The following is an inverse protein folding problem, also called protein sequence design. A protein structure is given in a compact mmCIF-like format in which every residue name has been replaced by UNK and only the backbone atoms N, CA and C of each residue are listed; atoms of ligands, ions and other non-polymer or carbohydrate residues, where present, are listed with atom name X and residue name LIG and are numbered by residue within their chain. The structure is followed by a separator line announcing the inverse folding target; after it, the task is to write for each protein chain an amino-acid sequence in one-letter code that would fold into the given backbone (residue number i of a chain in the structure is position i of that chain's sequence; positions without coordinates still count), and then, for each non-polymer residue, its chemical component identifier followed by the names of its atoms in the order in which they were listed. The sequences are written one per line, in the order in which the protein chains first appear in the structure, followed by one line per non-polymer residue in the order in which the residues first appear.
data_IF_696599144706
#
_entry.id   IF_696599144706
#
_cell.length_a   1.000
_cell.length_b   1.000
_cell.length_c   1.000
_cell.angle_alpha   90.00
_cell.angle_beta   90.00
_cell.angle_gamma   90.00
#
_symmetry.space_group_name_H-M   'P 1'
#
loop_
_entity.id
_entity.type
_entity.pdbx_description
1 polymer ?
#
# COMPACT_ATOMS: atom_id res chain seq x y z
N UNK A 1 9.21 -1.42 -20.91
CA UNK A 1 10.11 -0.98 -19.68
C UNK A 1 11.59 -1.61 -20.34
N UNK A 2 12.30 -0.78 -20.85
CA UNK A 2 13.56 -1.00 -21.45
C UNK A 2 14.17 -2.17 -20.54
N UNK A 3 14.17 -1.97 -19.18
CA UNK A 3 15.44 -3.07 -18.95
C UNK A 3 14.58 -4.70 -19.09
N UNK A 4 13.68 -4.93 -19.20
CA UNK A 4 12.79 -6.40 -20.14
C UNK A 4 13.07 -6.66 -21.46
N UNK A 5 13.27 -5.42 -21.94
CA UNK A 5 13.80 -5.76 -23.44
C UNK A 5 14.86 -5.98 -23.85
N UNK A 6 15.75 -5.26 -22.78
CA UNK A 6 17.26 -5.40 -22.80
C UNK A 6 17.78 -6.94 -22.06
N UNK A 7 17.05 -7.39 -20.81
CA UNK A 7 16.98 -8.89 -20.62
C UNK A 7 16.84 -9.78 -21.54
N UNK A 8 16.01 -9.58 -22.68
CA UNK A 8 14.82 -10.37 -23.96
C UNK A 8 16.05 -10.48 -24.86
N UNK A 9 16.28 -8.97 -25.58
CA UNK A 9 17.39 -9.22 -26.00
C UNK A 9 18.78 -9.66 -26.33
N UNK A 10 19.40 -9.82 -24.54
CA UNK A 10 20.84 -10.77 -24.50
C UNK A 10 20.51 -11.93 -23.90
N UNK A 11 19.69 -12.35 -23.79
CA UNK A 11 19.39 -13.78 -23.04
C UNK A 11 18.60 -14.84 -24.24
N UNK A 12 17.94 -14.26 -24.51
CA UNK A 12 16.69 -14.85 -25.68
C UNK A 12 17.22 -15.92 -26.76
N UNK A 13 18.97 -16.04 -27.22
CA UNK A 13 19.02 -17.18 -27.53
C UNK A 13 19.25 -18.33 -26.76
N UNK A 14 19.77 -18.57 -25.42
CA UNK A 14 20.39 -19.48 -24.64
C UNK A 14 18.80 -20.00 -23.24
N UNK A 15 17.95 -18.61 -23.44
CA UNK A 15 17.16 -18.92 -21.87
C UNK A 15 16.03 -18.85 -23.08
N UNK A 16 15.30 -19.45 -22.09
CA UNK A 16 13.36 -18.81 -22.44
C UNK A 16 13.08 -18.27 -21.04
N UNK A 17 12.49 -17.25 -21.37
CA UNK A 17 12.27 -16.18 -20.65
C UNK A 17 10.87 -16.01 -20.14
N UNK A 18 10.01 -15.49 -19.16
CA UNK A 18 9.09 -15.79 -18.84
C UNK A 18 8.39 -14.61 -17.82
N UNK A 19 7.63 -13.56 -18.19
CA UNK A 19 7.49 -12.52 -17.34
C UNK A 19 6.14 -12.32 -16.28
N UNK A 20 6.10 -12.47 -14.86
CA UNK A 20 4.86 -12.53 -14.38
C UNK A 20 4.63 -11.55 -14.02
N UNK A 21 3.34 -11.09 -14.25
CA UNK A 21 3.18 -9.96 -13.64
C UNK A 21 2.79 -10.30 -12.01
N UNK A 22 2.76 -9.59 -11.19
CA UNK A 22 2.22 -10.72 -9.97
C UNK A 22 1.33 -9.36 -8.52
N UNK A 23 0.38 -9.11 -8.50
CA UNK A 23 -0.44 -7.71 -7.38
C UNK A 23 0.08 -8.64 -6.12
N UNK A 24 -0.29 -7.90 -4.87
CA UNK A 24 -0.20 -8.56 -3.86
C UNK A 24 -1.74 -9.39 -3.87
N UNK A 25 -2.55 -9.09 -4.41
CA UNK A 25 -3.99 -10.05 -4.16
C UNK A 25 -3.43 -11.02 -4.71
N UNK A 26 -2.58 -11.62 -5.85
CA UNK A 26 -2.22 -13.02 -5.73
C UNK A 26 -1.68 -14.28 -4.67
N UNK A 27 -1.54 -13.06 -3.95
CA UNK A 27 -1.00 -13.51 -2.65
C UNK A 27 -1.66 -13.63 -1.09
N UNK A 28 -2.79 -12.96 -1.56
CA UNK A 28 -3.77 -13.19 -0.54
C UNK A 28 -3.68 -11.99 0.33
N UNK A 29 -2.83 -11.19 -0.26
CA UNK A 29 -2.63 -9.35 0.21
C UNK A 29 -3.67 -8.66 -0.36
N UNK A 30 -5.10 -8.79 -0.67
CA UNK A 30 -5.90 -8.00 -1.63
C UNK A 30 -6.10 -6.41 -1.05
N UNK A 31 -5.59 -6.31 0.63
CA UNK A 31 -6.22 -5.02 1.30
C UNK A 31 -4.68 -3.82 1.20
N UNK A 32 -3.85 -4.21 -0.08
CA UNK A 32 -2.44 -3.64 -0.19
C UNK A 32 -2.53 -3.30 -1.54
N UNK A 33 -2.41 -2.49 -2.18
CA UNK A 33 -1.91 -2.18 -3.82
C UNK A 33 -0.15 -2.46 -3.96
N UNK A 34 0.35 -3.21 -4.52
CA UNK A 34 1.68 -3.64 -4.77
C UNK A 34 2.34 -4.53 -5.96
N UNK A 35 2.00 -4.14 -6.86
CA UNK A 35 2.61 -4.76 -8.43
C UNK A 35 3.83 -4.94 -8.63
N UNK A 36 4.44 -6.02 -8.98
CA UNK A 36 5.83 -6.98 -8.89
C UNK A 36 5.72 -7.67 -9.99
N UNK A 37 6.99 -7.20 -10.80
CA UNK A 37 7.34 -8.16 -11.91
C UNK A 37 8.40 -8.82 -11.86
N UNK A 38 8.26 -10.04 -11.94
CA UNK A 38 9.05 -11.08 -11.75
C UNK A 38 9.78 -11.65 -13.17
N UNK A 39 10.96 -11.88 -13.41
CA UNK A 39 11.32 -12.38 -14.48
C UNK A 39 12.37 -13.46 -14.51
N UNK A 40 11.37 -15.18 -15.00
CA UNK A 40 12.25 -16.29 -14.51
C UNK A 40 12.86 -16.08 -15.76
N UNK A 41 14.30 -17.08 -15.78
CA UNK A 41 14.95 -17.04 -17.01
C UNK A 41 15.37 -18.50 -16.76
N UNK A 42 14.78 -19.64 -17.69
CA UNK A 42 15.37 -20.90 -17.69
C UNK A 42 16.73 -21.21 -18.96
N UNK A 43 17.68 -21.84 -18.39
CA UNK A 43 18.63 -22.36 -19.39
C UNK A 43 18.25 -23.48 -20.04
N UNK A 44 17.69 -23.30 -21.61
CA UNK A 44 17.48 -24.54 -22.81
C UNK A 44 18.49 -25.62 -22.57
N UNK A 45 20.08 -25.74 -22.73
CA UNK A 45 20.62 -26.42 -22.42
C UNK A 45 20.34 -27.27 -21.13
N UNK A 46 19.95 -27.08 -20.22
CA UNK A 46 20.67 -27.65 -18.84
C UNK A 46 18.99 -27.97 -17.87
N UNK A 47 17.82 -27.75 -18.69
CA UNK A 47 16.81 -27.77 -18.23
C UNK A 47 15.78 -28.18 -18.77
N UNK A 48 14.28 -28.81 -18.44
CA UNK A 48 13.57 -29.18 -19.05
C UNK A 48 12.36 -28.54 -18.28
N UNK A 49 11.42 -27.83 -18.99
CA UNK A 49 10.23 -27.23 -18.93
C UNK A 49 9.37 -28.32 -18.31
N UNK A 50 8.81 -28.54 -17.04
CA UNK A 50 8.22 -29.42 -17.06
C UNK A 50 6.22 -28.64 -17.24
N UNK A 51 6.24 -27.43 -16.53
CA UNK A 51 4.83 -26.50 -16.27
C UNK A 51 5.41 -25.21 -17.26
N UNK A 52 4.37 -24.63 -17.65
CA UNK A 52 4.22 -23.12 -18.11
C UNK A 52 4.39 -21.97 -16.69
N UNK A 53 5.52 -21.25 -16.08
CA UNK A 53 5.24 -20.59 -14.53
C UNK A 53 4.05 -19.65 -14.80
N UNK A 54 3.76 -18.69 -15.89
CA UNK A 54 3.37 -17.85 -16.25
C UNK A 54 1.24 -18.46 -15.75
N UNK A 55 1.67 -19.90 -16.49
CA UNK A 55 0.03 -20.63 -15.98
C UNK A 55 -0.16 -21.07 -14.58
N UNK A 56 1.23 -21.63 -14.50
CA UNK A 56 0.80 -22.49 -13.15
C UNK A 56 0.98 -21.11 -11.77
N UNK A 57 1.62 -20.02 -12.27
CA UNK A 57 0.92 -18.89 -11.14
C UNK A 57 -0.24 -18.45 -11.49
N UNK A 58 -0.85 -18.39 -12.62
CA UNK A 58 -2.14 -17.87 -12.93
C UNK A 58 -3.50 -18.81 -12.49
N UNK A 59 -2.87 -20.09 -12.06
CA UNK A 59 -3.97 -21.38 -11.70
C UNK A 59 -4.14 -20.56 -9.69
N UNK A 60 -2.20 -21.07 -9.27
CA UNK A 60 -2.93 -20.88 -8.30
C UNK A 60 -3.01 -19.45 -7.20
N UNK A 61 -2.53 -18.45 -8.17
CA UNK A 61 -2.95 -16.90 -7.64
C UNK A 61 -4.55 -17.27 -7.88
N UNK A 62 -5.35 -17.59 -8.93
CA UNK A 62 -6.43 -17.42 -8.76
C UNK A 62 -7.42 -18.62 -7.58
N UNK A 63 -6.86 -19.75 -6.97
CA UNK A 63 -6.70 -20.30 -5.67
C UNK A 63 -6.98 -19.70 -4.66
N UNK A 64 -5.97 -18.76 -4.40
CA UNK A 64 -5.60 -18.43 -3.11
C UNK A 64 -6.53 -16.65 -3.11
N UNK A 65 -7.18 -16.16 -4.56
CA UNK A 65 -7.97 -15.30 -4.35
C UNK A 65 -9.50 -15.84 -4.06
N UNK A 66 -9.42 -16.83 -4.74
CA UNK A 66 -11.06 -17.78 -4.07
C UNK A 66 -11.00 -17.75 -2.79
N UNK A 67 -9.60 -17.74 -1.82
CA UNK A 67 -9.94 -18.51 -0.56
C UNK A 67 -9.28 -17.55 0.53
N UNK A 68 -8.45 -16.20 0.24
CA UNK A 68 -7.97 -15.29 1.48
C UNK A 68 -7.84 -13.81 0.77
N UNK A 69 -8.94 -13.49 1.11
CA UNK A 69 -9.34 -11.62 0.79
C UNK A 69 -8.46 -10.82 2.34
N UNK A 70 -7.74 -10.10 2.34
CA UNK A 70 -6.91 -9.38 3.07
C UNK A 70 -8.32 -7.77 2.78
N UNK A 71 -8.20 -6.63 3.47
CA UNK A 71 -8.64 -5.86 4.23
C UNK A 71 -7.40 -4.49 4.37
N UNK A 72 -7.46 -3.39 4.07
CA UNK A 72 -6.71 -2.53 4.52
C UNK A 72 -6.63 -2.53 6.08
N UNK A 73 -7.52 -2.43 7.00
CA UNK A 73 -7.89 -2.86 8.62
C UNK A 73 -6.94 -4.14 9.29
N UNK A 74 -6.77 -5.33 8.18
CA UNK A 74 -6.27 -6.09 8.45
C UNK A 74 -4.33 -6.06 8.72
N UNK A 75 -4.24 -4.87 8.25
CA UNK A 75 -2.80 -4.62 8.09
C UNK A 75 -2.21 -3.32 9.58
N UNK A 76 -3.67 -3.23 10.20
CA UNK A 76 -3.58 -2.11 11.22
C UNK A 76 -2.77 -2.45 12.36
N UNK A 77 -1.81 -3.30 12.40
CA UNK A 77 -1.15 -3.85 13.81
C UNK A 77 -0.79 -3.52 14.99
N UNK A 78 -0.45 -2.12 14.37
CA UNK A 78 0.60 -1.46 15.46
C UNK A 78 0.39 -1.11 16.82
N UNK A 79 0.94 -1.30 17.62
CA UNK A 79 0.78 -1.02 18.88
C UNK A 79 0.87 -0.24 19.67
N UNK A 80 0.25 0.18 20.23
CA UNK A 80 -0.22 1.42 21.41
C UNK A 80 1.27 2.19 21.71
N UNK A 81 2.19 1.30 21.75
CA UNK A 81 3.47 2.03 21.71
C UNK A 81 3.79 2.63 20.95
N UNK A 82 4.29 1.87 19.68
CA UNK A 82 4.69 2.31 18.27
C UNK A 82 3.88 3.47 17.75
N UNK A 83 2.59 3.30 17.93
CA UNK A 83 1.75 5.18 17.59
C UNK A 83 2.41 6.23 18.52
N UNK A 84 2.03 5.58 19.48
CA UNK A 84 3.00 6.74 20.60
C UNK A 84 4.84 7.02 20.46
N UNK A 85 5.06 5.99 19.93
CA UNK A 85 6.26 6.69 19.74
C UNK A 85 7.18 7.36 18.25
N UNK A 86 6.02 7.02 17.29
CA UNK A 86 5.76 7.89 15.75
C UNK A 86 5.12 9.23 16.18
N UNK A 87 3.92 9.33 17.24
CA UNK A 87 3.71 10.46 17.46
C UNK A 87 4.46 11.73 17.78
N UNK A 88 5.25 10.93 19.06
CA UNK A 88 6.26 11.97 19.53
C UNK A 88 7.23 12.53 18.83
N UNK A 89 7.95 11.92 18.40
CA UNK A 89 8.83 12.21 17.09
C UNK A 89 8.34 13.37 15.93
N UNK A 90 6.74 13.11 15.51
CA UNK A 90 6.12 14.24 14.72
C UNK A 90 6.21 15.05 15.81
N UNK A 91 5.68 15.32 16.82
CA UNK A 91 5.29 16.51 17.61
C UNK A 91 6.55 16.74 18.13
N UNK A 92 7.89 16.40 18.24
CA UNK A 92 9.04 16.87 18.37
C UNK A 92 9.62 18.09 16.86
N UNK A 93 9.49 17.01 15.82
CA UNK A 93 9.78 18.15 15.03
C UNK A 93 8.87 18.88 14.50
N UNK A 94 7.67 19.11 15.03
CA UNK A 94 6.74 20.12 14.48
C UNK A 94 6.73 21.28 15.63
N UNK A 95 7.23 20.95 17.04
CA UNK A 95 7.18 21.45 18.07
C UNK A 95 6.04 21.53 18.68
N UNK A 96 5.28 20.75 18.51
CA UNK A 96 3.91 20.35 19.00
C UNK A 96 4.19 19.59 20.70
N UNK A 97 3.14 20.03 21.65
CA UNK A 97 3.34 19.55 22.92
C UNK A 97 2.62 18.07 22.25
N UNK A 98 3.58 17.11 23.29
CA UNK A 98 3.52 15.33 22.81
C UNK A 98 2.18 14.79 23.97
N UNK A 99 1.03 14.37 23.30
CA UNK A 99 -0.21 14.05 24.11
C UNK A 99 -0.06 12.80 24.65
N UNK A 100 0.47 11.86 25.53
CA UNK A 100 1.39 10.61 25.73
C UNK A 100 -0.34 9.41 26.22
N UNK A 101 -1.22 10.43 26.73
CA UNK A 101 -2.50 9.77 27.03
C UNK A 101 -3.49 9.42 25.59
N UNK A 102 -3.28 10.04 25.04
CA UNK A 102 -4.12 10.31 23.72
C UNK A 102 -3.46 9.15 22.59
N UNK A 103 -4.52 8.24 21.69
CA UNK A 103 -3.80 7.43 20.48
C UNK A 103 -4.59 8.32 19.32
N UNK A 104 -5.76 9.35 19.90
CA UNK A 104 -5.88 10.30 18.54
C UNK A 104 -4.74 11.35 18.22
N UNK A 105 -4.43 11.17 17.25
CA UNK A 105 -3.56 11.93 16.84
C UNK A 105 -4.00 13.39 15.76
N UNK A 106 -4.53 13.75 15.84
CA UNK A 106 -5.82 14.55 15.11
C UNK A 106 -5.19 15.74 15.24
N UNK A 107 -4.73 16.14 16.31
CA UNK A 107 -4.19 17.49 16.71
C UNK A 107 -2.50 17.59 16.54
N UNK A 108 -2.02 16.44 15.65
CA UNK A 108 -0.54 16.74 15.29
C UNK A 108 -0.46 17.17 13.46
N UNK A 109 -1.36 16.72 12.62
CA UNK A 109 -1.24 17.16 11.12
C UNK A 109 -1.03 18.50 11.24
N UNK A 110 -0.12 19.52 10.19
CA UNK A 110 -0.11 20.89 9.82
C UNK A 110 -1.05 21.07 9.30
N UNK A 111 -1.15 22.28 8.67
CA UNK A 111 -2.62 22.86 8.39
C UNK A 111 -2.59 22.49 6.47
N UNK A 112 -1.91 22.29 5.74
CA UNK A 112 -1.97 21.60 4.44
C UNK A 112 -2.52 19.85 5.03
N UNK A 113 -1.96 19.40 5.80
CA UNK A 113 -2.18 17.97 6.09
C UNK A 113 -4.00 18.14 6.70
N UNK A 114 -4.65 19.14 7.75
CA UNK A 114 -5.80 19.11 7.86
C UNK A 114 -6.49 19.52 7.12
N UNK A 115 -6.31 20.34 5.88
CA UNK A 115 -7.10 20.77 4.79
C UNK A 115 -7.43 19.95 3.84
N UNK A 116 -5.77 18.75 3.71
CA UNK A 116 -6.20 17.51 3.21
C UNK A 116 -7.32 16.74 3.55
N UNK A 117 -6.99 16.34 4.89
CA UNK A 117 -7.86 15.68 5.57
C UNK A 117 -9.39 16.26 5.40
N UNK A 118 -9.73 17.39 5.28
CA UNK A 118 -11.44 18.08 5.29
C UNK A 118 -11.54 17.50 3.80
N UNK A 119 -10.91 17.93 3.19
CA UNK A 119 -11.13 17.74 1.86
C UNK A 119 -11.43 16.61 0.96
N UNK A 120 -10.42 15.63 1.66
CA UNK A 120 -11.04 14.12 1.37
C UNK A 120 -11.80 13.12 2.11
N UNK A 121 -11.95 13.65 3.49
CA UNK A 121 -13.74 13.51 4.53
C UNK A 121 -14.68 13.84 3.49
N UNK A 122 -14.43 15.04 3.19
CA UNK A 122 -15.68 15.68 2.36
C UNK A 122 -16.23 14.77 0.94
N UNK A 123 -15.17 14.88 0.24
CA UNK A 123 -15.30 14.09 -1.17
C UNK A 123 -15.36 12.56 -1.38
N UNK A 124 -15.08 11.97 0.32
CA UNK A 124 -15.62 10.91 0.35
C UNK A 124 -17.38 10.60 0.79
N UNK A 125 -17.85 11.63 1.88
CA UNK A 125 -19.48 11.93 2.14
C UNK A 125 -20.09 11.79 1.01
N UNK A 126 -19.43 12.81 0.04
CA UNK A 126 -20.04 13.28 -1.22
C UNK A 126 -20.72 12.13 -1.99
N UNK A 127 -19.60 11.33 -2.01
CA UNK A 127 -19.54 9.97 -3.03
C UNK A 127 -20.16 9.05 -2.15
N UNK A 128 -20.07 8.11 -1.07
CA UNK A 128 -20.66 7.04 -0.84
C UNK A 128 -22.03 7.54 0.44
N UNK A 129 -22.09 8.74 0.82
CA UNK A 129 -23.48 8.73 1.84
C UNK A 129 -22.75 8.82 2.95
N UNK A 130 -21.89 8.24 3.00
CA UNK A 130 -21.32 8.04 4.80
C UNK A 130 -20.04 8.71 5.19
N UNK A 131 -19.93 9.06 6.42
CA UNK A 131 -19.00 9.99 6.98
C UNK A 131 -17.82 8.87 7.21
N UNK A 132 -16.21 9.38 6.38
CA UNK A 132 -15.07 8.62 6.78
C UNK A 132 -15.00 8.10 7.60
N UNK A 133 -15.16 8.60 9.11
CA UNK A 133 -14.91 7.80 10.16
C UNK A 133 -15.33 6.35 10.36
N UNK A 134 -16.36 6.43 10.16
CA UNK A 134 -16.94 4.84 10.43
C UNK A 134 -16.67 4.12 9.42
N UNK A 135 -16.20 4.09 8.12
CA UNK A 135 -15.35 3.23 7.31
C UNK A 135 -13.84 3.07 7.73
N UNK A 136 -13.64 1.96 8.63
CA UNK A 136 -12.25 1.32 9.13
C UNK A 136 -11.97 0.63 8.08
N UNK A 137 -12.04 0.56 6.64
CA UNK A 137 -10.70 0.30 5.59
C UNK A 137 -10.28 1.61 4.23
N UNK A 138 -10.82 2.92 5.57
CA UNK A 138 -10.36 3.82 4.26
C UNK A 138 -9.01 4.66 4.85
N UNK A 139 -8.51 4.58 4.18
CA UNK A 139 -6.74 5.33 4.38
C UNK A 139 -6.81 6.29 3.20
N UNK A 140 -6.46 7.76 3.79
CA UNK A 140 -5.98 8.25 2.46
C UNK A 140 -4.40 8.60 2.89
N UNK A 141 -3.77 9.14 1.49
CA UNK A 141 -2.34 9.54 1.48
C UNK A 141 -2.43 10.95 1.35
N UNK A 142 -1.90 11.76 2.46
CA UNK A 142 -1.81 13.12 2.43
C UNK A 142 -0.31 13.89 2.07
N UNK A 143 0.49 13.01 1.39
CA UNK A 143 1.17 13.55 0.03
C UNK A 143 1.10 14.09 -0.57
N UNK A 144 -0.20 14.00 -1.63
CA UNK A 144 -1.24 14.95 -2.88
C UNK A 144 -1.64 15.77 -2.48
N UNK A 145 -2.08 16.67 -3.48
CA UNK A 145 -2.77 17.52 -3.35
C UNK A 145 -4.45 16.81 -3.69
N UNK A 146 -5.23 16.90 -2.54
CA UNK A 146 -6.79 16.45 -3.55
C UNK A 146 -7.16 16.99 -4.15
N UNK A 147 -7.23 17.86 -4.79
CA UNK A 147 -7.88 19.04 -5.65
C UNK A 147 -7.33 18.39 -7.09
N UNK A 148 -6.40 17.80 -7.35
CA UNK A 148 -5.83 17.05 -8.41
C UNK A 148 -5.41 16.11 -8.35
N UNK A 149 -5.51 14.68 -7.58
CA UNK A 149 -5.47 13.65 -7.63
C UNK A 149 -6.07 13.19 -5.76
N UNK A 150 -7.01 12.47 -5.49
CA UNK A 150 -7.73 11.72 -5.15
C UNK A 150 -6.71 10.35 -4.16
N UNK A 151 -5.82 9.65 -3.89
CA UNK A 151 -5.25 9.40 -3.45
C UNK A 151 -5.76 8.59 -2.27
N UNK A 152 -6.59 7.38 -1.69
CA UNK A 152 -6.93 6.90 -1.57
C UNK A 152 -7.77 5.65 -1.44
N UNK A 153 -8.16 4.51 -0.06
CA UNK A 153 -8.01 3.26 -0.22
C UNK A 153 -9.77 3.25 -0.63
N UNK A 154 -10.88 4.54 -0.77
CA UNK A 154 -12.32 4.28 -0.86
C UNK A 154 -13.02 3.32 -1.99
N UNK A 155 -11.91 3.50 -3.55
CA UNK A 155 -12.90 3.26 -4.39
C UNK A 155 -12.03 1.66 -4.95
N UNK A 156 -10.66 1.49 -4.23
CA UNK A 156 -9.70 0.56 -4.60
C UNK A 156 -9.99 -0.77 -3.27
N UNK A 157 -10.45 -0.26 -2.46
CA UNK A 157 -10.41 -1.11 -1.46
C UNK A 157 -9.04 -1.37 -0.76
N UNK A 158 -8.30 -0.77 -1.15
CA UNK A 158 -6.37 -1.35 -0.97
C UNK A 158 -5.50 -0.28 -0.59
N UNK A 159 -4.64 0.00 0.45
CA UNK A 159 -3.97 0.66 1.14
C UNK A 159 -3.06 1.48 -0.40
N UNK A 160 -2.88 2.59 -0.47
CA UNK A 160 -2.51 3.71 -1.45
C UNK A 160 -0.52 2.85 -1.58
N UNK A 161 -0.09 2.89 -2.31
CA UNK A 161 1.25 2.52 -2.48
C UNK A 161 2.48 4.66 -1.94
N UNK A 162 3.22 3.98 -1.47
CA UNK A 162 4.31 5.05 -1.40
C UNK A 162 4.68 5.31 -2.98
N UNK A 163 4.63 6.76 -3.43
CA UNK A 163 5.35 7.10 -4.44
C UNK A 163 6.86 7.04 -4.19
N UNK A 164 8.02 7.07 -5.37
CA UNK A 164 9.14 6.93 -5.43
C UNK A 164 9.85 8.71 -4.46
N UNK A 165 8.91 9.43 -4.36
CA UNK A 165 9.44 10.68 -3.42
C UNK A 165 8.55 10.58 -1.98
N UNK A 166 7.93 9.92 -1.51
CA UNK A 166 7.20 10.24 -0.68
C UNK A 166 7.53 10.33 0.95
N UNK A 167 8.97 10.41 1.20
CA UNK A 167 9.20 9.42 2.25
C UNK A 167 8.33 10.42 3.45
N UNK A 168 8.06 11.34 3.42
CA UNK A 168 7.34 12.21 4.12
C UNK A 168 5.79 12.08 3.95
N UNK A 169 5.11 11.66 3.51
CA UNK A 169 3.70 11.52 2.91
C UNK A 169 3.11 10.42 4.02
N UNK A 170 2.56 11.16 4.88
CA UNK A 170 1.74 10.07 5.97
C UNK A 170 0.44 9.50 5.39
N UNK A 171 0.22 8.34 5.94
CA UNK A 171 -1.32 7.55 5.27
C UNK A 171 -1.96 7.73 6.48
N UNK A 172 -3.17 8.39 6.03
CA UNK A 172 -4.37 9.15 7.30
C UNK A 172 -5.45 7.88 7.32
N UNK A 173 -5.56 7.29 8.47
CA UNK A 173 -6.46 6.55 9.16
C UNK A 173 -8.00 7.24 9.69
N UNK A 174 -9.22 7.92 9.07
CA UNK A 174 -9.97 8.84 9.67
C UNK A 174 -10.80 8.26 11.08
N UNK A 175 -10.95 7.10 10.68
CA UNK A 175 -11.13 5.79 12.03
C UNK A 175 -10.97 5.80 13.10
N UNK A 176 -9.61 6.35 13.24
CA UNK A 176 -8.89 6.26 14.73
C UNK A 176 -8.17 7.66 14.52
N UNK A 177 -8.49 8.39 13.95
CA UNK A 177 -7.76 10.04 14.13
C UNK A 177 -6.07 9.74 13.88
N UNK A 178 -5.46 8.95 12.77
CA UNK A 178 -4.69 8.95 13.20
C UNK A 178 -3.83 8.36 11.76
N UNK A 179 -2.25 8.46 11.93
CA UNK A 179 -1.46 8.23 10.30
C UNK A 179 -1.38 6.42 10.85
N UNK A 180 -1.07 5.76 10.00
CA UNK A 180 -0.25 3.86 9.72
C UNK A 180 0.98 4.43 10.06
N UNK A 181 1.68 3.56 10.83
CA UNK A 181 3.08 3.58 11.62
C UNK A 181 3.83 3.08 10.31
N UNK A 182 5.40 3.13 10.72
CA UNK A 182 6.24 2.59 9.96
C UNK A 182 5.94 1.23 9.72
N UNK A 183 5.61 0.20 10.38
CA UNK A 183 5.29 -0.87 10.02
C UNK A 183 3.85 -1.48 9.57
N UNK A 184 3.18 -0.84 9.85
CA UNK A 184 1.72 -1.14 8.95
C UNK A 184 1.87 -0.52 7.68
N UNK A 185 2.97 0.48 7.26
CA UNK A 185 3.12 0.63 6.01
C UNK A 185 4.08 -0.08 5.21
N UNK A 186 4.76 -1.24 5.66
CA UNK A 186 5.40 -2.24 5.54
C UNK A 186 5.39 -3.27 5.17
N UNK A 187 4.23 -4.16 5.17
CA UNK A 187 3.25 -4.83 5.49
C UNK A 187 3.91 -6.45 4.57
N UNK A 188 4.90 -6.17 3.96
CA UNK A 188 5.89 -7.10 2.45
C UNK A 188 7.06 -7.41 3.91
N UNK A 189 7.72 -7.14 4.53
CA UNK A 189 8.54 -7.20 5.08
C UNK A 189 8.80 -8.16 6.39
N UNK A 190 7.70 -8.36 6.61
CA UNK A 190 7.28 -9.45 8.22
C UNK A 190 6.92 -11.08 7.27
#
# INVERSE_FOLDING_TARGET
DIVIQTVYFVLYDLYDIFQIFADMEDCGHSGISRSRTYIIVVMRSAMKQIYCPVQLHTEISSFIKATVRTTPSDYLTASDLEVKLEAAEVARVRGIVFRSNSLDLSYLPNDRELDAIEQLCKAYEDRFEEQAVNDCNLVFFLGDNPGWAKTWSAVSKRIPTYRRNSSSGKMWYPSRGRWLTHAERRPSLQ
#
